data_IF_997854740081
#
_entry.id   IF_997854740081
#
_cell.length_a   1.000
_cell.length_b   1.000
_cell.length_c   1.000
_cell.angle_alpha   90.00
_cell.angle_beta   90.00
_cell.angle_gamma   90.00
#
_symmetry.space_group_name_H-M   'P 1'
#
loop_
_entity.id
_entity.type
_entity.pdbx_description
1 polymer ?
#
# COMPACT_ATOMS: atom_id res chain seq x y z
N UNK A 1 67.75 1.20 14.31
CA UNK A 1 66.94 0.00 13.45
C UNK A 1 66.74 -1.27 14.35
N UNK A 2 64.85 -1.68 14.58
CA UNK A 2 64.57 -2.44 15.07
C UNK A 2 63.03 -2.14 14.67
N UNK A 3 62.46 -3.11 14.11
CA UNK A 3 61.42 -3.65 13.26
C UNK A 3 59.90 -3.62 14.20
N UNK A 4 59.01 -3.28 13.86
CA UNK A 4 57.35 -4.22 14.18
C UNK A 4 56.64 -2.95 13.08
N UNK A 5 55.54 -3.83 12.16
CA UNK A 5 55.03 -4.61 12.17
C UNK A 5 54.18 -4.40 11.14
N UNK A 6 53.54 -5.36 10.38
CA UNK A 6 52.78 -4.96 9.39
C UNK A 6 51.59 -5.40 10.07
N UNK A 7 49.99 -4.75 10.06
CA UNK A 7 49.41 -4.78 10.59
C UNK A 7 48.17 -4.32 8.83
N UNK A 8 48.11 -5.29 8.84
CA UNK A 8 47.15 -5.16 7.69
C UNK A 8 45.75 -4.07 7.73
N UNK A 9 45.72 -3.53 6.84
CA UNK A 9 44.45 -2.77 7.45
C UNK A 9 43.08 -3.14 6.83
N UNK A 10 42.19 -4.28 6.96
CA UNK A 10 41.08 -4.65 7.04
C UNK A 10 40.26 -4.12 7.99
N UNK A 11 40.18 -2.96 7.38
CA UNK A 11 38.53 -1.87 8.40
C UNK A 11 37.17 -2.53 6.84
N UNK A 12 36.65 -3.56 7.75
CA UNK A 12 34.99 -3.93 7.49
C UNK A 12 34.57 -2.57 6.67
N UNK A 13 34.50 -3.16 5.32
CA UNK A 13 33.05 -2.28 4.14
C UNK A 13 32.33 -3.20 4.98
N UNK A 14 31.74 -2.71 6.28
CA UNK A 14 30.59 -2.01 6.41
C UNK A 14 29.99 -0.94 5.92
N UNK A 15 29.15 -1.66 4.49
CA UNK A 15 27.70 -0.76 3.67
C UNK A 15 27.11 -0.56 4.83
N UNK A 16 27.16 1.13 5.21
CA UNK A 16 26.52 2.30 5.03
C UNK A 16 24.92 1.78 4.57
N UNK A 17 24.67 0.88 4.17
CA UNK A 17 23.03 0.52 4.17
C UNK A 17 22.78 1.09 5.20
N UNK A 18 22.13 2.50 5.39
CA UNK A 18 20.86 2.94 5.48
C UNK A 18 19.89 1.92 4.39
N UNK A 19 19.46 0.83 5.25
CA UNK A 19 18.58 0.38 4.26
C UNK A 19 17.25 1.04 4.59
N UNK A 20 17.17 2.04 3.22
CA UNK A 20 15.47 1.57 3.01
C UNK A 20 15.47 0.39 2.97
N UNK A 21 14.67 0.03 4.01
CA UNK A 21 13.16 -0.91 4.45
C UNK A 21 12.30 -0.27 3.00
N UNK A 22 12.75 0.39 2.01
CA UNK A 22 12.13 -0.45 0.63
C UNK A 22 12.04 -1.64 0.94
N UNK A 23 11.18 -2.02 2.30
CA UNK A 23 9.89 -3.45 2.24
C UNK A 23 9.44 -3.49 0.84
N UNK A 24 9.60 -4.26 -0.20
CA UNK A 24 8.82 -4.34 -1.22
C UNK A 24 6.94 -4.46 -1.05
N UNK A 25 6.67 -3.25 -0.80
CA UNK A 25 5.28 -3.01 -0.59
C UNK A 25 4.88 -2.90 -2.29
N UNK A 26 4.54 -3.70 -3.09
CA UNK A 26 3.62 -3.77 -4.37
C UNK A 26 3.38 -2.08 -4.63
N UNK A 27 3.52 -1.28 -5.52
CA UNK A 27 3.28 0.30 -5.31
C UNK A 27 2.08 0.01 -5.76
N UNK A 28 1.15 0.31 -4.11
CA UNK A 28 -0.20 0.59 -4.37
C UNK A 28 -0.54 1.70 -5.20
N UNK A 29 -0.87 1.75 -6.64
CA UNK A 29 -1.20 2.64 -7.75
C UNK A 29 -1.75 3.67 -6.50
N UNK A 30 -1.29 5.19 -6.96
CA UNK A 30 -1.90 6.22 -6.01
C UNK A 30 -3.19 6.39 -7.15
N UNK A 31 -4.35 6.82 -5.85
CA UNK A 31 -5.72 6.70 -6.31
C UNK A 31 -6.17 8.54 -5.82
N UNK A 32 -6.64 8.89 -6.68
CA UNK A 32 -7.17 10.48 -6.28
C UNK A 32 -8.79 10.56 -6.50
N UNK A 33 -9.00 11.64 -6.36
CA UNK A 33 -10.74 12.02 -6.23
C UNK A 33 -11.80 11.57 -7.67
N UNK A 34 -10.44 11.51 -8.86
CA UNK A 34 -11.02 10.89 -10.29
C UNK A 34 -11.33 9.52 -10.01
N UNK A 35 -10.39 8.58 -9.42
CA UNK A 35 -10.57 7.11 -9.17
C UNK A 35 -11.99 7.18 -8.33
N UNK A 36 -11.43 7.51 -7.27
CA UNK A 36 -13.37 7.48 -6.67
C UNK A 36 -14.59 7.82 -6.93
N UNK A 37 -14.72 8.93 -7.70
CA UNK A 37 -15.85 9.16 -8.66
C UNK A 37 -16.18 8.04 -9.54
N UNK A 38 -15.28 7.68 -9.95
CA UNK A 38 -15.27 6.61 -10.99
C UNK A 38 -16.74 5.34 -10.38
N UNK A 39 -16.21 4.97 -8.93
CA UNK A 39 -16.70 3.73 -8.06
C UNK A 39 -18.43 4.11 -8.28
N UNK A 40 -18.94 3.32 -8.44
CA UNK A 40 -20.49 3.21 -8.90
C UNK A 40 -21.15 1.90 -7.72
N UNK A 41 -22.13 2.58 -6.95
CA UNK A 41 -23.11 1.39 -6.57
C UNK A 41 -23.47 0.05 -7.43
N UNK A 42 -23.40 -1.35 -6.70
CA UNK A 42 -23.77 -1.90 -7.78
C UNK A 42 -22.40 -2.12 -8.53
N UNK A 43 -21.26 -2.09 -8.77
CA UNK A 43 -19.75 -2.70 -9.19
C UNK A 43 -19.67 -3.81 -8.03
N UNK A 44 -18.94 -4.98 -9.06
CA UNK A 44 -17.97 -5.90 -8.28
C UNK A 44 -16.48 -4.91 -8.07
N UNK A 45 -16.23 -6.16 -6.96
CA UNK A 45 -15.35 -5.84 -6.18
C UNK A 45 -14.04 -5.98 -7.55
N UNK A 46 -14.17 -6.70 -8.55
CA UNK A 46 -12.90 -6.66 -9.27
C UNK A 46 -12.81 -5.69 -10.39
N UNK A 47 -14.41 -5.06 -10.63
CA UNK A 47 -14.24 -3.45 -11.37
C UNK A 47 -13.60 -2.86 -10.63
N UNK A 48 -13.91 -2.71 -9.33
CA UNK A 48 -13.31 -1.74 -8.38
C UNK A 48 -11.70 -1.91 -8.37
N UNK A 49 -11.54 -2.81 -8.37
CA UNK A 49 -9.80 -3.21 -8.49
C UNK A 49 -9.26 -2.70 -9.65
N UNK A 50 -9.73 -2.96 -10.89
CA UNK A 50 -9.27 -2.31 -11.87
C UNK A 50 -8.89 -0.58 -11.95
N UNK A 51 -9.80 -0.06 -10.93
CA UNK A 51 -9.93 1.38 -11.07
C UNK A 51 -8.90 1.96 -9.84
N UNK A 52 -8.75 1.11 -8.77
CA UNK A 52 -8.45 1.44 -6.94
C UNK A 52 -7.24 0.51 -6.91
N UNK A 53 -6.59 -0.35 -7.59
CA UNK A 53 -5.91 -1.56 -7.71
C UNK A 53 -6.47 -2.62 -6.09
N UNK A 54 -5.63 -3.50 -5.77
CA UNK A 54 -6.02 -4.18 -4.76
C UNK A 54 -5.94 -3.31 -2.91
N UNK A 55 -7.21 -3.20 -2.46
CA UNK A 55 -7.10 -2.81 -1.63
C UNK A 55 -7.38 -4.01 -0.42
N UNK A 56 -7.11 -3.23 0.74
CA UNK A 56 -7.08 -4.23 1.98
C UNK A 56 -8.23 -4.24 2.67
N UNK A 57 -8.57 -5.83 2.64
CA UNK A 57 -9.68 -6.56 3.22
C UNK A 57 -9.49 -6.24 5.16
N UNK A 58 -10.77 -5.45 5.53
CA UNK A 58 -10.71 -5.01 7.11
C UNK A 58 -12.24 -5.69 7.55
N UNK A 59 -13.07 -6.19 6.85
CA UNK A 59 -13.90 -6.83 8.09
C UNK A 59 -14.69 -7.80 6.55
N UNK A 60 -15.12 -8.72 6.92
CA UNK A 60 -16.04 -10.20 6.06
C UNK A 60 -16.71 -10.73 6.73
N UNK A 61 -18.39 -10.88 6.48
CA UNK A 61 -19.34 -11.56 6.53
C UNK A 61 -19.98 -12.48 5.66
N UNK A 62 -20.56 -13.20 6.28
CA UNK A 62 -21.55 -14.09 4.92
C UNK A 62 -22.00 -13.36 3.55
N UNK A 63 -22.21 -11.80 4.25
CA UNK A 63 -22.89 -11.24 2.62
C UNK A 63 -22.25 -9.82 2.49
N UNK A 64 -21.46 -9.36 3.55
CA UNK A 64 -20.81 -7.87 3.74
C UNK A 64 -19.06 -8.34 3.98
N UNK A 65 -18.60 -7.34 2.96
CA UNK A 65 -17.07 -7.16 2.77
C UNK A 65 -16.76 -5.88 2.91
N UNK A 66 -15.59 -5.60 4.01
CA UNK A 66 -15.62 -3.93 3.77
C UNK A 66 -13.85 -3.73 3.17
N UNK A 67 -13.40 -2.77 2.16
CA UNK A 67 -12.40 -3.04 1.85
C UNK A 67 -12.12 -1.51 2.32
N UNK A 68 -10.85 -1.15 2.64
CA UNK A 68 -10.13 -0.27 2.55
C UNK A 68 -9.00 0.45 1.76
N UNK A 69 -8.50 1.54 0.69
CA UNK A 69 -7.13 1.96 0.27
C UNK A 69 -6.82 3.01 0.78
N UNK A 70 -5.70 2.79 1.15
CA UNK A 70 -4.78 3.85 1.95
C UNK A 70 -3.60 4.06 0.51
N UNK A 71 -3.11 5.59 0.49
CA UNK A 71 -2.24 6.18 0.02
C UNK A 71 -1.18 6.32 1.11
N UNK A 72 0.15 6.82 0.62
CA UNK A 72 0.98 7.23 1.20
C UNK A 72 1.26 8.69 1.92
N UNK A 73 0.17 9.44 1.29
CA UNK A 73 -0.44 10.72 1.82
C UNK A 73 -1.35 10.82 3.12
N UNK A 74 -1.43 9.47 3.60
CA UNK A 74 -2.62 8.95 4.82
C UNK A 74 -4.07 9.23 4.08
N UNK A 75 -3.85 9.69 2.69
CA UNK A 75 -5.77 9.36 2.25
C UNK A 75 -6.18 7.99 1.58
N UNK A 76 -7.25 8.00 2.31
CA UNK A 76 -7.94 6.65 2.23
C UNK A 76 -9.23 6.70 1.52
N UNK A 77 -9.70 5.68 0.90
CA UNK A 77 -10.84 5.13 0.27
C UNK A 77 -11.66 3.99 1.28
N UNK A 78 -12.83 4.08 1.89
CA UNK A 78 -13.85 2.75 2.17
C UNK A 78 -14.53 2.41 1.25
N UNK A 79 -14.52 1.19 0.76
CA UNK A 79 -15.84 0.57 0.03
C UNK A 79 -16.40 -0.46 0.96
N UNK A 80 -18.15 -0.45 0.93
CA UNK A 80 -18.46 -1.67 1.42
C UNK A 80 -19.28 -2.31 0.56
N UNK A 81 -19.03 -3.83 0.31
CA UNK A 81 -19.76 -4.65 -0.56
C UNK A 81 -20.93 -5.76 0.16
N UNK A 82 -21.99 -5.98 -0.08
CA UNK A 82 -23.23 -6.47 -0.24
C UNK A 82 -23.76 -7.13 -0.66
N UNK A 83 -23.69 -8.94 -1.19
CA UNK A 83 -23.85 -9.15 -2.08
C UNK A 83 -22.53 -9.02 -3.19
N UNK A 84 -21.05 -9.23 -2.77
CA UNK A 84 -20.42 -9.01 -4.05
C UNK A 84 -20.51 -7.60 -4.76
N UNK A 85 -21.68 -6.45 -3.92
CA UNK A 85 -21.64 -5.75 -5.27
C UNK A 85 -21.63 -4.28 -4.14
N UNK A 86 -20.72 -3.28 -5.13
CA UNK A 86 -20.71 -1.87 -3.97
C UNK A 86 -21.74 -1.20 -3.54
N UNK A 87 -22.06 -1.11 -2.14
CA UNK A 87 -23.20 -0.94 -1.63
C UNK A 87 -23.40 0.71 -1.01
N UNK A 88 -21.76 1.24 -0.68
CA UNK A 88 -21.37 2.46 0.06
C UNK A 88 -19.95 2.29 0.01
N UNK A 89 -19.69 3.83 -0.39
CA UNK A 89 -18.30 4.13 -0.81
C UNK A 89 -18.06 5.24 0.44
N UNK A 90 -16.62 5.82 0.81
CA UNK A 90 -16.68 6.73 1.63
C UNK A 90 -14.86 7.34 1.24
N UNK A 91 -14.30 8.64 0.87
CA UNK A 91 -13.15 8.99 1.01
C UNK A 91 -12.66 9.60 2.39
N UNK A 92 -11.59 10.33 2.82
CA UNK A 92 -10.68 11.22 3.29
C UNK A 92 -9.60 11.53 3.26
N UNK A 93 -9.03 12.68 3.35
CA UNK A 93 -8.22 12.98 2.72
C UNK A 93 -7.62 13.52 0.95
N UNK A 94 -8.81 12.53 -0.09
CA UNK A 94 -8.23 12.69 -1.14
C UNK A 94 -8.23 13.76 -1.78
N UNK A 95 -7.22 14.09 -2.69
CA UNK A 95 -7.12 15.45 -3.74
C UNK A 95 -7.43 15.30 -4.73
#
# INVERSE_FOLDING_TARGET
>A
MLGSGLAYGFVQTAFNSQQHEQSAQPELGRFGRAEYEQLKPGMSLTEVRSILYRGVEVSRSATTATFVWSNSDGSKITATFVNDKLKSKEQSGLK
#
